data_IF_078780960128
#
_entry.id   IF_078780960128
#
_cell.length_a   1.000
_cell.length_b   1.000
_cell.length_c   1.000
_cell.angle_alpha   90.00
_cell.angle_beta   90.00
_cell.angle_gamma   90.00
#
_symmetry.space_group_name_H-M   'P 1'
#
loop_
_entity.id
_entity.type
_entity.pdbx_description
1 polymer ?
#
# COMPACT_ATOMS: atom_id res chain seq x y z
N UNK A 1 20.90 -1.65 -4.70
CA UNK A 1 22.13 -2.52 -3.83
C UNK A 1 21.83 -3.10 -3.00
N UNK A 2 22.61 -4.82 -2.37
CA UNK A 2 22.44 -5.40 -1.68
C UNK A 2 22.70 -4.26 -0.45
N UNK A 3 21.23 -4.42 0.42
CA UNK A 3 21.64 -3.72 1.70
C UNK A 3 22.28 -4.51 2.27
N UNK A 4 23.42 -4.20 2.71
CA UNK A 4 24.59 -4.47 3.83
C UNK A 4 24.10 -4.38 5.36
N UNK A 5 23.74 -5.52 5.99
CA UNK A 5 23.04 -5.43 7.35
C UNK A 5 24.39 -4.73 8.31
N UNK A 6 24.90 -4.60 8.20
CA UNK A 6 25.96 -4.01 8.35
C UNK A 6 26.59 -2.51 8.46
N UNK A 7 25.43 -1.77 7.49
CA UNK A 7 25.49 -0.37 7.12
C UNK A 7 24.15 0.49 8.10
N UNK A 8 25.39 0.84 9.46
CA UNK A 8 24.72 1.88 10.28
C UNK A 8 23.25 2.58 9.78
N UNK A 9 24.19 3.34 8.58
CA UNK A 9 22.88 3.98 7.97
C UNK A 9 21.54 3.90 7.31
N UNK A 10 20.81 2.52 7.72
CA UNK A 10 19.93 1.91 6.65
C UNK A 10 19.31 1.57 7.97
N UNK A 11 18.03 1.34 7.93
CA UNK A 11 16.99 0.65 9.01
C UNK A 11 17.30 -1.07 8.88
N UNK A 12 17.17 -1.59 10.21
CA UNK A 12 17.36 -2.76 9.83
C UNK A 12 16.11 -3.38 10.01
N UNK A 13 15.96 -4.34 8.79
CA UNK A 13 14.28 -5.12 9.10
C UNK A 13 14.75 -6.25 9.64
N UNK A 14 13.59 -6.85 10.89
CA UNK A 14 14.06 -8.21 11.41
C UNK A 14 15.18 -8.04 12.07
N UNK A 15 15.64 -7.18 12.67
CA UNK A 15 16.40 -7.32 13.78
C UNK A 15 15.95 -8.01 14.95
N UNK A 16 17.15 -8.77 15.53
CA UNK A 16 17.11 -9.47 16.79
C UNK A 16 17.14 -8.40 17.43
N UNK A 17 16.55 -9.22 19.43
CA UNK A 17 17.10 -8.49 20.24
C UNK A 17 17.73 -7.51 20.49
N UNK A 18 18.86 -8.51 20.71
CA UNK A 18 20.47 -7.69 20.88
C UNK A 18 20.94 -6.82 19.83
N UNK A 19 20.74 -7.16 18.51
CA UNK A 19 21.62 -6.65 17.88
C UNK A 19 20.54 -4.97 17.31
N UNK A 20 19.32 -5.47 17.84
CA UNK A 20 18.20 -3.99 17.98
C UNK A 20 19.19 -2.99 18.93
N UNK A 21 19.02 -3.62 19.91
CA UNK A 21 20.04 -3.34 21.03
C UNK A 21 20.96 -2.28 21.50
N UNK A 22 22.18 -3.52 20.47
CA UNK A 22 23.50 -2.97 20.54
C UNK A 22 23.65 -1.75 19.27
N UNK A 23 22.49 -1.15 18.67
CA UNK A 23 22.44 -0.05 17.27
C UNK A 23 21.53 0.75 18.21
N UNK A 24 20.91 0.64 18.77
CA UNK A 24 20.60 1.56 20.02
C UNK A 24 21.54 2.59 20.32
N UNK A 25 22.36 1.86 21.38
CA UNK A 25 23.21 2.55 21.89
C UNK A 25 24.56 2.69 21.19
N UNK A 26 24.69 2.28 20.38
CA UNK A 26 25.67 2.96 18.81
C UNK A 26 25.52 4.09 18.37
N UNK A 27 24.44 4.09 17.89
CA UNK A 27 24.06 5.48 17.64
C UNK A 27 23.01 6.37 18.28
N UNK A 28 23.37 6.70 19.58
CA UNK A 28 22.41 7.27 20.44
C UNK A 28 22.06 8.66 20.15
N UNK A 29 23.29 9.57 19.45
CA UNK A 29 23.23 10.47 19.27
C UNK A 29 23.19 10.83 17.29
N UNK A 30 22.88 10.18 16.69
CA UNK A 30 22.39 10.46 15.50
C UNK A 30 21.01 10.20 15.25
N UNK A 31 20.42 11.40 14.64
CA UNK A 31 19.06 11.63 14.70
C UNK A 31 18.57 11.57 13.36
N UNK A 32 19.62 11.37 12.23
CA UNK A 32 18.92 11.01 10.44
C UNK A 32 18.84 9.68 10.46
N UNK A 33 18.64 9.42 9.47
CA UNK A 33 18.17 8.21 8.82
C UNK A 33 16.93 7.85 9.21
N UNK A 34 16.73 6.59 9.03
CA UNK A 34 15.76 5.81 9.29
C UNK A 34 15.85 4.55 10.42
N UNK A 35 14.67 3.91 11.57
CA UNK A 35 14.53 2.77 12.25
C UNK A 35 13.71 1.98 12.13
N UNK A 36 13.38 0.69 11.13
CA UNK A 36 12.51 0.06 11.09
C UNK A 36 11.63 -0.47 12.63
N UNK A 37 10.91 -0.96 12.47
CA UNK A 37 9.65 -0.86 13.58
C UNK A 37 10.02 -2.30 14.33
N UNK A 38 11.23 -3.14 13.97
CA UNK A 38 11.71 -3.90 15.07
C UNK A 38 12.97 -3.41 15.23
N UNK A 39 14.03 -2.67 14.97
CA UNK A 39 15.05 -1.93 15.72
C UNK A 39 14.42 -1.19 16.72
N UNK A 40 13.51 -0.34 16.43
CA UNK A 40 12.45 0.66 17.62
C UNK A 40 11.71 -0.45 18.44
N UNK A 41 11.15 -1.34 18.46
CA UNK A 41 10.08 -2.03 19.38
C UNK A 41 11.19 -2.78 20.50
N UNK A 42 11.97 -3.59 19.65
CA UNK A 42 12.89 -4.29 20.50
C UNK A 42 13.96 -3.48 21.16
N UNK A 43 14.44 -2.15 21.05
CA UNK A 43 15.05 -1.37 21.46
C UNK A 43 13.98 -0.76 22.97
N UNK A 44 12.92 -0.53 22.81
CA UNK A 44 12.12 0.28 23.56
C UNK A 44 11.55 -0.93 24.95
N UNK A 45 11.62 -2.35 24.21
CA UNK A 45 11.28 -3.64 24.71
C UNK A 45 12.00 -3.88 25.95
N UNK A 46 13.41 -3.94 25.56
CA UNK A 46 14.58 -3.93 26.54
C UNK A 46 14.80 -3.36 27.55
N UNK A 47 14.80 -1.88 26.74
CA UNK A 47 14.99 -1.01 28.04
C UNK A 47 13.91 -0.75 28.61
N UNK A 48 12.90 -1.27 28.79
CA UNK A 48 11.07 -1.64 29.84
C UNK A 48 11.87 -2.64 30.63
N UNK A 49 11.98 -3.53 30.02
CA UNK A 49 12.47 -4.91 30.82
C UNK A 49 13.44 -4.77 32.09
N UNK A 50 14.64 -4.07 31.79
CA UNK A 50 15.80 -3.90 32.46
C UNK A 50 15.30 -2.59 33.60
N UNK A 51 14.96 -1.47 33.08
CA UNK A 51 14.01 -0.47 34.16
C UNK A 51 12.78 -1.28 34.99
N UNK A 52 12.08 -2.24 34.58
CA UNK A 52 10.84 -2.89 35.29
C UNK A 52 11.87 -4.02 36.17
N UNK A 53 12.63 -4.45 36.12
CA UNK A 53 13.88 -5.21 36.51
C UNK A 53 14.55 -4.35 37.87
N UNK A 54 15.14 -3.06 37.44
CA UNK A 54 15.43 -2.43 38.39
C UNK A 54 14.34 -2.20 39.46
N UNK A 55 13.37 -1.70 39.29
CA UNK A 55 12.19 -0.86 39.68
C UNK A 55 12.02 -2.21 40.78
N UNK A 56 11.43 -3.52 40.10
CA UNK A 56 10.60 -4.19 40.98
C UNK A 56 11.99 -4.58 41.81
N UNK A 57 13.16 -4.78 41.20
CA UNK A 57 14.18 -5.78 42.65
C UNK A 57 14.31 -4.41 43.71
N UNK A 58 14.76 -3.55 43.38
CA UNK A 58 14.90 -2.18 44.21
C UNK A 58 13.61 -2.10 44.90
N UNK A 59 12.35 -2.09 44.78
CA UNK A 59 11.15 -1.89 45.70
C UNK A 59 10.93 -3.02 46.48
N UNK A 60 11.40 -4.29 46.00
CA UNK A 60 11.14 -5.32 47.02
C UNK A 60 12.28 -5.36 47.83
N UNK A 61 13.57 -4.73 47.37
CA UNK A 61 14.25 -5.06 48.53
C UNK A 61 13.99 -3.81 49.77
N UNK A 62 13.25 -2.42 49.02
CA UNK A 62 13.22 -1.68 50.34
C UNK A 62 11.79 -1.98 51.05
N UNK A 63 10.88 -2.96 50.58
CA UNK A 63 9.54 -3.52 51.29
C UNK A 63 10.34 -4.49 52.21
N UNK A 64 10.84 -5.57 52.04
CA UNK A 64 11.69 -6.25 53.05
C UNK A 64 12.54 -5.68 53.48
N UNK A 65 13.54 -4.61 52.86
CA UNK A 65 14.60 -4.08 54.52
C UNK A 65 12.92 -3.19 55.81
N UNK A 66 11.99 -2.53 54.62
CA UNK A 66 11.22 -1.54 56.26
C UNK A 66 10.32 -2.53 57.01
N UNK A 67 9.93 -3.82 56.25
CA UNK A 67 8.82 -4.61 57.15
C UNK A 67 10.32 -5.47 58.19
N UNK A 68 11.76 -5.53 57.96
CA UNK A 68 12.67 -5.92 59.16
C UNK A 68 12.80 -4.58 59.76
N UNK A 69 12.73 -3.43 59.43
CA UNK A 69 13.04 -2.12 60.47
C UNK A 69 12.41 -2.31 61.32
N UNK A 70 10.62 -2.24 61.01
CA UNK A 70 9.62 -2.48 61.60
C UNK A 70 9.57 -3.25 62.87
N UNK A 71 10.16 -4.37 62.67
CA UNK A 71 10.59 -5.41 63.56
C UNK A 71 12.05 -5.06 64.34
N UNK A 72 12.32 -4.04 64.73
CA UNK A 72 13.72 -3.29 65.17
C UNK A 72 15.16 -3.95 64.95
N UNK A 73 14.84 -4.59 63.95
CA UNK A 73 16.18 -5.55 63.37
C UNK A 73 16.65 -4.54 61.89
N UNK A 74 18.47 -4.73 62.65
CA UNK A 74 19.67 -4.05 62.23
C UNK A 74 19.73 -5.04 60.92
N UNK A 75 19.56 -5.92 60.79
CA UNK A 75 19.37 -6.64 59.22
C UNK A 75 18.87 -5.75 58.10
N UNK A 76 18.06 -4.90 59.01
CA UNK A 76 17.40 -3.71 57.46
C UNK A 76 17.88 -3.44 56.66
N UNK A 77 19.06 -2.46 57.51
CA UNK A 77 20.44 -1.94 56.67
C UNK A 77 20.85 -2.10 55.28
N UNK A 78 21.01 -3.50 55.40
CA UNK A 78 21.73 -4.31 53.67
C UNK A 78 20.26 -4.37 53.19
N UNK A 79 19.17 -4.95 52.98
CA UNK A 79 18.36 -4.68 51.31
C UNK A 79 17.78 -3.76 51.41
N UNK A 80 17.76 -2.39 52.64
CA UNK A 80 17.84 -0.96 52.21
C UNK A 80 18.85 -0.29 51.71
N UNK A 81 19.97 -0.85 51.65
CA UNK A 81 21.07 -0.27 51.01
C UNK A 81 21.38 -0.60 49.48
N UNK A 82 20.88 -1.79 49.36
CA UNK A 82 21.55 -2.21 48.03
C UNK A 82 19.44 -2.04 47.25
N UNK A 83 18.74 -2.12 47.98
CA UNK A 83 17.22 -1.34 47.30
C UNK A 83 17.67 0.27 46.82
N UNK A 84 17.89 0.53 47.73
CA UNK A 84 18.37 2.07 47.08
C UNK A 84 19.63 2.72 46.08
N UNK A 85 20.55 1.35 45.67
CA UNK A 85 21.45 1.53 44.78
C UNK A 85 20.51 1.25 43.59
N UNK A 86 19.68 -0.06 43.97
CA UNK A 86 18.83 -0.56 42.17
C UNK A 86 17.83 0.78 41.31
N UNK A 87 17.41 1.41 42.99
CA UNK A 87 17.02 2.60 42.44
C UNK A 87 17.55 3.96 41.91
N UNK A 88 18.83 4.28 42.65
CA UNK A 88 19.54 4.63 41.93
C UNK A 88 19.90 4.43 40.41
N UNK A 89 20.32 3.56 40.15
CA UNK A 89 20.34 2.72 39.13
C UNK A 89 19.47 2.70 37.82
N UNK A 90 18.55 2.82 38.50
CA UNK A 90 17.38 3.03 37.55
C UNK A 90 17.03 4.51 37.62
N UNK A 91 17.49 5.45 38.32
CA UNK A 91 17.39 6.89 37.80
C UNK A 91 18.37 7.08 36.71
N UNK A 92 19.67 6.41 37.35
CA UNK A 92 20.98 7.14 36.54
C UNK A 92 20.51 6.24 35.07
N UNK A 93 19.92 4.86 34.43
CA UNK A 93 19.66 4.49 33.88
C UNK A 93 18.15 5.30 32.91
N UNK A 94 17.55 5.66 33.32
CA UNK A 94 16.31 6.31 32.92
C UNK A 94 17.22 8.10 32.44
N UNK A 95 18.12 8.35 32.84
CA UNK A 95 18.49 9.39 32.01
C UNK A 95 18.89 9.45 30.84
N UNK A 96 20.32 8.09 31.09
CA UNK A 96 21.33 7.85 30.62
C UNK A 96 20.26 7.31 29.26
N UNK A 97 18.98 6.89 29.03
CA UNK A 97 18.14 6.74 28.13
C UNK A 97 17.37 7.86 27.08
N UNK A 98 17.39 8.89 27.48
CA UNK A 98 16.79 10.28 26.68
C UNK A 98 17.09 10.63 25.91
N UNK A 99 18.50 10.64 25.38
CA UNK A 99 19.14 11.06 24.10
C UNK A 99 19.04 10.00 23.40
N UNK A 100 18.95 8.68 23.04
CA UNK A 100 19.14 7.55 22.51
C UNK A 100 17.79 7.52 22.31
N UNK A 101 16.84 7.68 23.61
CA UNK A 101 15.13 7.51 22.99
C UNK A 101 14.64 8.34 22.17
N UNK A 102 15.05 10.04 22.56
CA UNK A 102 14.40 10.54 21.40
C UNK A 102 15.19 10.09 20.05
N UNK A 103 16.18 10.04 19.75
CA UNK A 103 17.09 9.90 18.36
C UNK A 103 16.30 8.76 18.11
N UNK A 104 16.08 7.54 18.38
CA UNK A 104 15.17 6.44 17.58
C UNK A 104 13.81 7.04 17.55
N UNK A 105 13.10 7.48 18.22
CA UNK A 105 12.15 7.83 17.77
C UNK A 105 11.91 8.74 16.53
N UNK A 106 12.89 9.62 16.51
CA UNK A 106 12.73 10.33 15.45
C UNK A 106 13.25 9.75 13.81
N UNK A 107 14.15 8.88 14.02
CA UNK A 107 14.28 8.24 12.72
C UNK A 107 13.33 6.77 12.52
N UNK A 108 12.50 6.89 13.80
CA UNK A 108 11.29 5.94 13.47
C UNK A 108 10.12 6.66 13.08
N UNK A 109 9.40 7.89 13.27
CA UNK A 109 9.22 9.14 12.23
C UNK A 109 9.41 9.21 11.09
N UNK A 110 10.72 9.51 10.57
CA UNK A 110 11.35 9.63 9.28
C UNK A 110 11.03 7.92 8.53
N UNK A 111 10.76 7.09 9.15
CA UNK A 111 11.07 5.28 8.47
C UNK A 111 9.20 5.63 8.06
N UNK A 112 8.40 6.12 8.87
CA UNK A 112 7.01 6.65 8.53
C UNK A 112 6.87 7.54 7.62
N UNK A 113 7.93 8.46 6.88
CA UNK A 113 7.88 9.48 6.00
C UNK A 113 7.28 10.84 6.80
N UNK A 114 7.69 10.83 8.09
CA UNK A 114 6.69 11.84 9.09
C UNK A 114 8.28 13.01 9.56
N UNK A 115 7.73 14.05 10.08
CA UNK A 115 8.67 15.00 10.41
C UNK A 115 9.17 14.44 11.86
N UNK A 116 10.58 14.21 12.17
CA UNK A 116 11.25 14.03 13.86
C UNK A 116 10.60 15.37 15.03
N UNK A 117 10.05 16.33 14.44
CA UNK A 117 10.12 17.64 15.00
C UNK A 117 8.20 16.69 15.85
N UNK A 118 7.61 15.86 14.75
CA UNK A 118 6.72 15.61 15.70
C UNK A 118 6.62 14.99 17.05
N UNK A 119 7.53 14.41 17.36
CA UNK A 119 8.69 14.05 18.54
C UNK A 119 8.01 14.73 19.73
N UNK A 120 7.90 16.11 19.44
CA UNK A 120 7.65 17.38 20.81
C UNK A 120 5.86 17.11 21.27
N UNK A 121 5.69 16.27 20.64
CA UNK A 121 4.01 16.30 20.86
C UNK A 121 3.66 15.45 22.21
N UNK A 122 5.41 14.52 22.64
CA UNK A 122 5.45 13.86 23.65
C UNK A 122 5.23 14.87 25.11
N UNK A 123 5.48 16.38 24.66
CA UNK A 123 5.57 17.45 25.97
C UNK A 123 3.92 17.46 25.93
N UNK A 124 3.25 17.55 25.56
CA UNK A 124 1.53 17.44 26.08
C UNK A 124 1.31 16.47 26.89
N UNK A 125 0.65 16.58 27.57
CA UNK A 125 0.50 15.86 29.19
C UNK A 125 -0.92 14.82 28.80
N UNK A 126 -0.36 14.34 29.24
CA UNK A 126 -1.50 13.06 28.69
C UNK A 126 -1.64 11.99 27.56
N UNK A 127 -1.69 13.34 26.27
CA UNK A 127 -2.53 12.90 24.94
C UNK A 127 -1.22 12.39 23.88
N UNK A 128 0.13 13.41 24.53
CA UNK A 128 1.13 13.17 23.81
C UNK A 128 1.63 11.35 23.74
N UNK A 129 2.08 11.04 24.75
CA UNK A 129 2.49 9.74 24.68
C UNK A 129 1.86 9.33 23.77
N UNK A 130 0.33 9.19 23.69
CA UNK A 130 -0.55 7.92 22.97
C UNK A 130 -0.48 8.53 21.84
N UNK A 131 -0.51 9.76 21.23
CA UNK A 131 -0.46 10.00 19.53
C UNK A 131 1.08 9.97 19.29
N UNK A 132 2.24 9.49 20.09
CA UNK A 132 3.72 8.86 19.75
C UNK A 132 3.19 7.89 19.55
N UNK A 133 2.80 6.84 20.32
CA UNK A 133 3.13 5.49 20.46
C UNK A 133 2.33 5.23 19.11
N UNK A 134 0.93 6.00 18.65
CA UNK A 134 0.22 5.51 17.34
C UNK A 134 1.46 6.21 16.63
N UNK A 135 1.97 7.00 16.09
CA UNK A 135 2.95 7.20 15.08
C UNK A 135 3.92 6.57 14.90
N UNK A 136 4.96 5.74 16.25
CA UNK A 136 5.92 4.93 16.21
C UNK A 136 5.28 3.72 15.64
N UNK A 137 3.99 3.31 15.57
CA UNK A 137 3.65 2.03 15.03
C UNK A 137 3.17 1.95 13.81
N UNK A 138 2.79 2.74 13.25
CA UNK A 138 2.25 3.47 11.66
C UNK A 138 3.54 1.76 10.99
N UNK A 139 3.27 1.90 9.83
CA UNK A 139 3.94 1.14 8.70
C UNK A 139 5.02 1.76 8.16
N UNK A 140 6.07 1.32 7.69
CA UNK A 140 7.63 1.96 6.85
C UNK A 140 6.49 2.75 5.87
N UNK A 141 7.20 3.76 5.47
CA UNK A 141 7.00 4.28 4.40
C UNK A 141 8.13 4.53 2.84
N UNK A 142 7.99 4.29 2.06
CA UNK A 142 9.42 4.16 1.27
C UNK A 142 9.88 5.63 0.52
N UNK A 143 8.95 6.41 0.56
CA UNK A 143 9.10 8.02 0.54
C UNK A 143 10.37 8.62 1.98
N UNK A 144 10.07 7.78 3.04
CA UNK A 144 11.34 8.12 4.55
C UNK A 144 12.82 8.31 3.99
N UNK A 145 13.31 7.55 2.73
CA UNK A 145 14.50 7.87 2.47
C UNK A 145 14.99 8.99 2.36
N UNK A 146 14.48 10.22 2.00
CA UNK A 146 14.65 11.41 1.89
C UNK A 146 15.51 11.90 3.26
N UNK A 147 15.27 11.22 4.33
CA UNK A 147 15.96 11.59 5.56
C UNK A 147 16.77 10.59 5.72
N UNK A 148 17.87 9.80 4.69
CA UNK A 148 19.08 9.18 4.49
C UNK A 148 19.84 9.74 4.68
N UNK A 149 21.16 9.81 4.99
CA UNK A 149 22.41 9.96 5.25
C UNK A 149 22.74 10.71 3.61
N UNK A 150 23.38 11.47 2.85
CA UNK A 150 23.30 11.91 1.70
C UNK A 150 22.60 11.67 0.27
N UNK A 151 21.02 11.59 1.19
CA UNK A 151 19.54 12.05 0.09
C UNK A 151 20.22 13.51 -0.54
N UNK A 152 20.11 13.57 -1.76
CA UNK A 152 19.79 15.16 -2.26
C UNK A 152 18.70 15.77 -2.21
N UNK A 153 18.71 17.06 -1.12
CA UNK A 153 17.80 17.84 -0.59
C UNK A 153 16.63 18.11 -1.51
N UNK A 154 16.50 17.75 -3.05
CA UNK A 154 15.49 17.83 -4.08
C UNK A 154 15.16 16.64 -5.02
N UNK A 155 15.59 15.38 -4.37
CA UNK A 155 14.76 14.13 -5.21
C UNK A 155 13.77 14.05 -5.46
N UNK A 156 12.33 13.89 -5.30
CA UNK A 156 11.17 12.75 -5.25
C UNK A 156 11.70 11.09 -4.99
N UNK A 157 11.73 10.68 -3.85
CA UNK A 157 12.30 9.21 -3.49
C UNK A 157 11.72 8.63 -4.33
N UNK A 158 11.48 8.02 -5.68
CA UNK A 158 10.61 6.90 -6.50
C UNK A 158 10.57 5.91 -5.37
N UNK A 159 9.38 4.70 -4.94
CA UNK A 159 9.38 3.72 -4.76
C UNK A 159 10.86 3.07 -4.89
N UNK A 160 11.45 2.08 -4.23
CA UNK A 160 12.24 1.11 -4.83
C UNK A 160 11.84 -0.10 -4.74
N UNK A 161 12.07 -1.07 -5.63
CA UNK A 161 11.33 -1.75 -5.59
C UNK A 161 11.64 -3.34 -4.63
N UNK A 162 11.25 -3.95 -4.30
CA UNK A 162 10.82 -4.47 -3.13
C UNK A 162 11.74 -5.73 -3.36
N UNK A 163 12.95 -5.57 -2.65
CA UNK A 163 14.34 -6.41 -2.88
C UNK A 163 13.65 -7.57 -2.18
N UNK A 164 13.21 -8.78 -3.03
CA UNK A 164 13.47 -10.53 -2.60
C UNK A 164 14.88 -10.95 -1.47
N UNK A 165 14.93 -10.61 -0.77
CA UNK A 165 16.07 -11.59 -0.02
C UNK A 165 16.25 -12.97 -0.34
N UNK A 166 17.08 -13.52 -1.74
CA UNK A 166 17.92 -15.27 -1.73
C UNK A 166 17.72 -15.70 -3.07
N UNK A 167 17.99 -15.26 -3.83
CA UNK A 167 18.34 -16.02 -4.55
C UNK A 167 20.07 -15.63 -5.66
N UNK A 168 21.08 -16.53 -5.67
CA UNK A 168 22.28 -16.44 -6.54
C UNK A 168 22.30 -15.16 -7.58
N UNK A 169 23.39 -14.16 -7.38
CA UNK A 169 23.35 -13.01 -8.44
C UNK A 169 23.92 -14.10 -10.27
N UNK A 170 22.99 -13.89 -11.02
CA UNK A 170 23.78 -13.51 -12.50
C UNK A 170 23.83 -12.25 -12.68
N UNK A 171 24.89 -11.96 -13.19
CA UNK A 171 25.41 -10.67 -14.19
C UNK A 171 23.81 -9.75 -14.58
N UNK A 172 24.00 -8.91 -13.95
CA UNK A 172 22.19 -7.66 -14.44
C UNK A 172 22.66 -7.47 -15.68
N UNK A 173 21.94 -7.21 -16.44
CA UNK A 173 21.52 -6.59 -17.75
C UNK A 173 21.68 -4.69 -17.26
N UNK A 174 22.31 -4.30 -18.35
CA UNK A 174 21.98 -2.77 -18.43
C UNK A 174 21.06 -2.37 -17.97
N UNK A 175 20.67 -1.17 -17.52
CA UNK A 175 19.10 -0.77 -16.80
C UNK A 175 18.17 0.42 -17.79
N UNK A 176 17.73 -0.81 -18.20
CA UNK A 176 16.41 -0.96 -19.30
C UNK A 176 16.08 1.12 -19.05
N UNK A 177 15.29 1.50 -19.78
CA UNK A 177 14.31 3.02 -19.66
C UNK A 177 13.56 2.81 -19.27
N UNK A 178 13.13 3.50 -18.68
CA UNK A 178 11.70 3.77 -17.47
C UNK A 178 10.52 3.23 -18.44
N UNK A 179 10.13 2.03 -17.99
CA UNK A 179 9.08 1.58 -18.97
C UNK A 179 7.89 1.82 -18.51
N UNK A 180 7.61 2.59 -17.49
CA UNK A 180 6.03 2.18 -17.28
C UNK A 180 5.06 0.79 -16.94
N UNK A 181 6.55 -0.24 -16.80
CA UNK A 181 5.50 -1.16 -16.73
C UNK A 181 5.46 -1.63 -15.36
N UNK A 182 4.64 -2.65 -14.44
CA UNK A 182 4.92 -3.36 -13.05
C UNK A 182 5.54 -2.68 -12.35
N UNK A 183 6.73 -2.65 -12.20
CA UNK A 183 7.78 -1.93 -11.29
C UNK A 183 7.87 -0.64 -11.16
N UNK A 184 7.05 -0.22 -12.00
CA UNK A 184 6.88 1.53 -11.60
C UNK A 184 5.53 1.30 -10.84
N UNK A 185 5.08 0.73 -10.10
CA UNK A 185 3.51 0.50 -9.42
C UNK A 185 3.47 -0.11 -8.04
N UNK A 186 3.01 0.91 -6.58
CA UNK A 186 3.07 0.22 -5.73
C UNK A 186 2.23 -0.86 -5.99
N UNK A 187 2.35 -1.76 -5.11
CA UNK A 187 1.51 -3.10 -4.39
C UNK A 187 0.44 -2.30 -3.65
N UNK A 188 -1.09 -2.91 -3.72
CA UNK A 188 -1.48 -2.40 -2.66
C UNK A 188 -0.98 -2.77 -1.42
N UNK A 189 -0.97 -2.05 -0.49
CA UNK A 189 -0.49 -2.39 1.04
C UNK A 189 -2.04 -3.01 1.42
N UNK A 190 -1.90 -4.37 2.16
CA UNK A 190 -2.27 -5.90 2.34
C UNK A 190 -4.33 -5.25 2.71
N UNK A 191 -5.12 -6.00 2.07
CA UNK A 191 -7.04 -6.09 2.16
C UNK A 191 -6.72 -5.83 4.24
N UNK A 192 -7.55 -4.57 4.42
CA UNK A 192 -8.25 -4.20 5.86
C UNK A 192 -8.23 -5.87 6.39
N UNK A 193 -8.56 -6.03 7.66
CA UNK A 193 -8.79 -7.33 8.18
C UNK A 193 -10.45 -7.40 8.70
N UNK A 194 -11.17 -8.01 8.31
CA UNK A 194 -12.42 -8.02 9.11
C UNK A 194 -12.63 -7.49 10.07
N UNK A 195 -13.68 -6.81 10.18
CA UNK A 195 -14.05 -5.70 11.60
C UNK A 195 -15.23 -6.02 11.45
N UNK A 196 -15.68 -6.51 12.24
CA UNK A 196 -17.43 -6.85 12.68
C UNK A 196 -18.60 -5.83 12.33
N UNK A 197 -19.50 -6.29 12.10
CA UNK A 197 -20.90 -5.91 11.70
C UNK A 197 -21.20 -4.26 12.62
N UNK A 198 -21.49 -3.14 11.54
CA UNK A 198 -22.14 -2.04 12.00
C UNK A 198 -23.51 -2.02 12.55
N UNK A 199 -24.18 -1.25 13.01
CA UNK A 199 -25.69 -1.13 12.60
C UNK A 199 -25.99 -0.45 11.30
N UNK A 200 -26.73 -0.70 10.96
CA UNK A 200 -28.11 -0.74 9.74
C UNK A 200 -29.15 -0.03 10.29
N UNK A 201 -28.64 1.71 9.45
CA UNK A 201 -29.37 2.69 9.71
C UNK A 201 -30.38 3.04 8.27
N UNK A 202 -31.50 2.97 8.68
CA UNK A 202 -32.12 3.00 7.06
C UNK A 202 -32.18 4.04 6.63
N UNK A 203 -31.95 4.14 4.65
CA UNK A 203 -32.03 5.17 3.99
C UNK A 203 -33.17 5.91 4.32
N UNK A 204 -33.05 7.37 4.89
CA UNK A 204 -34.45 8.69 4.61
C UNK A 204 -33.96 8.56 3.13
N UNK A 205 -34.94 8.56 2.36
CA UNK A 205 -35.39 9.45 1.39
C UNK A 205 -34.54 10.54 0.46
N UNK A 206 -33.68 10.10 0.02
CA UNK A 206 -32.75 11.17 -0.47
C UNK A 206 -32.90 10.94 -2.34
N UNK A 207 -33.11 12.50 -2.84
CA UNK A 207 -34.01 12.37 -4.12
C UNK A 207 -33.59 11.70 -5.10
N UNK A 208 -33.93 11.22 -6.51
CA UNK A 208 -32.92 10.94 -7.37
C UNK A 208 -31.89 11.74 -8.06
N UNK A 209 -31.09 11.35 -7.78
CA UNK A 209 -29.93 12.17 -8.55
C UNK A 209 -30.00 11.74 -10.38
N UNK A 210 -29.61 12.61 -11.15
CA UNK A 210 -29.42 12.89 -12.69
C UNK A 210 -28.92 11.75 -13.49
N UNK A 211 -29.14 11.02 -14.30
CA UNK A 211 -28.14 10.16 -14.98
C UNK A 211 -27.02 10.97 -15.50
N UNK A 212 -26.33 10.13 -15.15
CA UNK A 212 -24.67 10.88 -15.41
C UNK A 212 -24.21 10.92 -16.94
N UNK A 213 -23.44 12.16 -17.12
CA UNK A 213 -22.62 11.87 -18.64
C UNK A 213 -22.08 11.01 -19.30
N UNK A 214 -21.25 10.16 -17.52
CA UNK A 214 -20.37 9.22 -18.20
C UNK A 214 -21.42 7.69 -18.73
N UNK A 215 -22.57 7.50 -18.07
CA UNK A 215 -23.94 6.53 -18.50
C UNK A 215 -24.36 7.11 -19.51
N UNK A 216 -24.40 8.35 -19.89
CA UNK A 216 -25.28 8.49 -21.19
C UNK A 216 -24.10 8.29 -22.41
N UNK A 217 -22.73 8.61 -22.24
CA UNK A 217 -21.98 7.85 -22.94
C UNK A 217 -22.08 6.48 -23.67
N UNK A 218 -21.99 5.70 -22.44
CA UNK A 218 -22.19 4.00 -22.78
C UNK A 218 -23.15 3.75 -23.04
N UNK A 219 -24.65 4.48 -23.28
CA UNK A 219 -25.72 4.16 -23.78
C UNK A 219 -25.67 4.87 -25.12
N UNK A 220 -24.60 5.50 -25.69
CA UNK A 220 -24.08 5.52 -27.24
C UNK A 220 -23.75 4.34 -27.79
N UNK A 221 -23.14 3.49 -27.02
CA UNK A 221 -22.29 2.26 -27.79
C UNK A 221 -23.53 1.22 -27.45
N UNK A 222 -23.89 0.77 -25.96
CA UNK A 222 -24.91 -0.20 -26.18
C UNK A 222 -25.54 -0.13 -25.19
N UNK A 223 -26.88 -1.32 -24.84
CA UNK A 223 -27.58 -1.37 -23.93
C UNK A 223 -26.51 -1.67 -22.16
N UNK A 224 -27.33 -0.74 -21.47
CA UNK A 224 -26.99 0.01 -20.30
C UNK A 224 -27.45 -1.18 -19.34
N UNK A 225 -26.51 -2.14 -18.52
CA UNK A 225 -27.25 -3.09 -17.14
C UNK A 225 -26.29 -2.64 -16.08
N UNK A 226 -26.41 -2.01 -14.51
CA UNK A 226 -25.35 -1.78 -13.63
C UNK A 226 -25.67 -2.97 -13.15
N UNK A 227 -25.12 -3.50 -12.74
CA UNK A 227 -23.99 -4.38 -11.45
C UNK A 227 -24.23 -4.13 -10.22
N UNK A 228 -25.19 -4.43 -9.32
CA UNK A 228 -24.87 -4.37 -7.92
C UNK A 228 -24.39 -5.25 -7.30
N UNK A 229 -23.06 -5.07 -7.39
CA UNK A 229 -21.94 -5.87 -6.87
C UNK A 229 -22.18 -6.20 -5.01
N UNK A 230 -22.37 -7.40 -4.47
CA UNK A 230 -22.10 -8.01 -3.04
C UNK A 230 -20.59 -7.38 -2.64
N UNK A 231 -19.77 -6.53 -3.05
CA UNK A 231 -18.50 -6.23 -2.42
C UNK A 231 -18.41 -5.63 -0.95
N UNK A 232 -18.61 -7.40 -0.10
CA UNK A 232 -18.69 -6.44 1.44
C UNK A 232 -17.14 -5.83 1.78
N UNK A 233 -17.69 -4.76 2.64
CA UNK A 233 -17.00 -3.62 2.47
C UNK A 233 -16.83 -2.54 1.88
N UNK A 234 -17.50 -1.66 1.37
CA UNK A 234 -17.78 -0.32 1.07
C UNK A 234 -17.08 0.66 1.76
N UNK A 235 -15.69 1.10 2.15
CA UNK A 235 -15.44 2.25 2.95
C UNK A 235 -16.58 3.67 2.14
N UNK A 236 -16.86 4.56 3.40
CA UNK A 236 -17.74 5.23 3.14
C UNK A 236 -17.59 6.87 1.96
N UNK A 237 -16.44 6.52 1.13
CA UNK A 237 -16.27 7.66 0.53
C UNK A 237 -16.30 7.40 -0.96
N UNK A 238 -16.54 6.64 -1.97
CA UNK A 238 -16.77 6.54 -2.93
C UNK A 238 -17.85 5.27 -3.63
N UNK A 239 -18.39 5.85 -4.43
CA UNK A 239 -19.17 4.86 -5.43
C UNK A 239 -18.40 4.31 -6.27
N UNK A 240 -18.10 2.93 -5.62
CA UNK A 240 -17.82 2.13 -6.91
C UNK A 240 -18.84 1.04 -7.35
N UNK A 241 -19.50 1.76 -8.20
CA UNK A 241 -20.63 0.88 -9.43
C UNK A 241 -19.54 -0.07 -10.12
N UNK A 242 -20.67 -0.73 -10.97
CA UNK A 242 -19.82 -1.65 -12.67
C UNK A 242 -20.78 -1.48 -13.53
N UNK A 243 -20.76 -0.51 -14.89
CA UNK A 243 -21.48 -1.22 -15.33
C UNK A 243 -21.45 -2.21 -16.65
N UNK A 244 -22.50 -3.03 -17.23
CA UNK A 244 -22.55 -3.59 -18.28
C UNK A 244 -22.93 -3.08 -19.55
N UNK A 245 -22.59 -2.80 -20.63
CA UNK A 245 -22.63 -2.50 -22.04
C UNK A 245 -22.82 -3.52 -23.02
N UNK A 246 -24.02 -4.12 -23.70
CA UNK A 246 -24.18 -5.20 -24.62
C UNK A 246 -24.37 -4.49 -25.80
N UNK A 247 -23.84 -4.55 -26.63
CA UNK A 247 -23.56 -4.30 -27.98
C UNK A 247 -24.55 -4.74 -28.98
N UNK A 248 -24.84 -4.53 -29.84
CA UNK A 248 -25.80 -5.38 -30.98
C UNK A 248 -24.78 -6.51 -31.68
N UNK A 249 -23.24 -6.28 -31.78
CA UNK A 249 -22.71 -6.88 -32.36
C UNK A 249 -22.42 -8.09 -31.43
N UNK A 250 -23.01 -8.69 -30.43
CA UNK A 250 -22.29 -9.31 -29.41
C UNK A 250 -21.59 -9.58 -28.60
N UNK A 251 -21.14 -7.92 -28.73
CA UNK A 251 -19.67 -8.22 -27.75
C UNK A 251 -20.14 -7.29 -26.61
N UNK A 252 -19.94 -7.32 -25.15
CA UNK A 252 -20.34 -7.38 -23.76
C UNK A 252 -18.94 -6.31 -23.21
N UNK A 253 -19.33 -5.45 -22.49
CA UNK A 253 -18.09 -4.68 -21.97
C UNK A 253 -18.39 -4.08 -20.51
N UNK A 254 -17.63 -4.84 -19.90
CA UNK A 254 -17.63 -4.25 -18.35
C UNK A 254 -16.67 -2.66 -17.91
N UNK A 255 -17.17 -2.10 -17.44
CA UNK A 255 -17.06 -0.89 -16.54
C UNK A 255 -17.05 -0.65 -15.94
N UNK A 256 -16.27 0.57 -15.17
CA UNK A 256 -16.15 0.90 -13.95
C UNK A 256 -17.10 2.05 -13.92
N UNK A 257 -17.78 2.51 -12.77
CA UNK A 257 -19.05 3.74 -12.35
C UNK A 257 -18.48 4.51 -11.36
N UNK A 258 -17.56 5.39 -11.49
CA UNK A 258 -16.76 6.35 -10.57
C UNK A 258 -15.49 6.08 -10.17
N UNK A 259 -14.59 5.70 -11.02
CA UNK A 259 -13.06 5.56 -11.19
C UNK A 259 -12.68 7.35 -11.46
N UNK A 260 -13.47 7.66 -12.77
CA UNK A 260 -13.21 9.11 -13.41
C UNK A 260 -12.98 10.35 -12.20
N UNK A 261 -14.22 10.25 -11.37
CA UNK A 261 -14.43 11.41 -10.56
C UNK A 261 -14.63 11.03 -8.89
N UNK A 262 -14.27 11.84 -8.46
CA UNK A 262 -14.59 12.19 -7.07
C UNK A 262 -15.79 12.40 -6.26
N UNK A 263 -16.33 11.72 -5.46
CA UNK A 263 -17.64 11.54 -4.74
C UNK A 263 -18.10 13.04 -4.23
N UNK A 264 -18.54 13.91 -4.50
CA UNK A 264 -18.79 15.09 -3.68
C UNK A 264 -17.59 15.77 -3.96
N UNK A 265 -16.89 15.95 -5.24
CA UNK A 265 -15.79 17.02 -5.35
C UNK A 265 -15.67 17.33 -6.60
N UNK A 266 -15.59 18.67 -7.26
CA UNK A 266 -15.46 19.20 -8.64
C UNK A 266 -13.77 18.65 -9.26
N UNK A 267 -13.57 17.33 -8.74
CA UNK A 267 -11.88 17.15 -9.19
C UNK A 267 -12.32 15.48 -9.41
N UNK A 268 -11.35 15.82 -11.11
CA UNK A 268 -10.90 14.50 -11.53
C UNK A 268 -10.37 13.34 -10.44
N UNK A 269 -10.87 12.06 -10.57
CA UNK A 269 -10.44 11.34 -9.42
C UNK A 269 -9.50 10.55 -10.13
N UNK A 270 -9.13 9.60 -10.92
CA UNK A 270 -8.20 8.90 -11.92
C UNK A 270 -8.17 9.54 -13.40
N UNK A 271 -8.91 10.54 -13.38
CA UNK A 271 -9.49 10.90 -14.92
C UNK A 271 -10.51 9.93 -15.60
N UNK A 272 -10.07 9.06 -15.21
CA UNK A 272 -10.61 7.82 -16.68
C UNK A 272 -11.46 6.83 -15.74
N UNK A 273 -12.51 6.41 -16.67
CA UNK A 273 -13.10 4.95 -16.48
C UNK A 273 -12.49 3.66 -16.96
N UNK A 274 -12.07 2.57 -16.54
CA UNK A 274 -11.77 1.69 -17.00
C UNK A 274 -12.81 0.27 -17.73
N UNK A 275 -12.51 -0.23 -18.71
CA UNK A 275 -13.36 -0.78 -19.66
C UNK A 275 -12.57 -2.28 -19.69
N UNK A 276 -13.08 -3.36 -19.46
CA UNK A 276 -12.91 -4.62 -20.28
C UNK A 276 -13.78 -5.46 -21.27
N UNK A 277 -13.63 -5.61 -22.64
CA UNK A 277 -14.42 -6.43 -23.19
C UNK A 277 -14.35 -7.42 -23.64
N UNK A 278 -15.52 -9.04 -24.19
CA UNK A 278 -15.65 -9.99 -23.79
C UNK A 278 -16.81 -10.97 -24.40
N UNK A 279 -17.37 -11.93 -24.38
CA UNK A 279 -18.45 -12.31 -24.96
C UNK A 279 -18.83 -12.93 -23.63
N UNK A 280 -19.94 -13.46 -23.51
CA UNK A 280 -21.00 -13.99 -22.14
C UNK A 280 -20.10 -13.99 -21.14
N UNK A 281 -20.37 -12.55 -20.34
CA UNK A 281 -19.90 -12.02 -19.00
C UNK A 281 -20.97 -12.67 -18.30
N UNK A 282 -22.26 -12.92 -18.87
CA UNK A 282 -22.76 -13.31 -17.66
C UNK A 282 -24.69 -13.27 -18.18
N UNK A 283 -25.34 -13.72 -17.83
CA UNK A 283 -26.77 -13.66 -18.29
C UNK A 283 -27.10 -12.52 -17.28
N UNK A 284 -27.16 -12.73 -16.60
CA UNK A 284 -27.63 -11.69 -15.71
C UNK A 284 -26.41 -10.53 -14.91
N UNK A 285 -26.70 -9.63 -14.01
CA UNK A 285 -25.59 -8.51 -13.51
C UNK A 285 -24.78 -9.61 -12.19
N UNK A 286 -25.80 -10.41 -11.77
CA UNK A 286 -25.20 -11.35 -10.44
C UNK A 286 -24.28 -11.77 -11.21
N UNK A 287 -24.36 -12.62 -12.05
CA UNK A 287 -23.51 -13.66 -12.92
C UNK A 287 -22.36 -12.95 -13.50
N UNK A 288 -22.24 -11.69 -13.99
CA UNK A 288 -20.76 -11.20 -14.24
C UNK A 288 -20.35 -10.57 -13.05
N UNK A 289 -20.89 -10.34 -11.80
CA UNK A 289 -20.26 -10.11 -10.91
C UNK A 289 -19.22 -11.44 -9.68
N UNK A 290 -19.62 -12.56 -9.76
CA UNK A 290 -19.14 -13.60 -9.80
C UNK A 290 -18.05 -13.79 -10.37
N UNK A 291 -18.34 -13.37 -11.65
CA UNK A 291 -17.02 -14.14 -13.24
C UNK A 291 -15.79 -13.35 -12.78
N UNK A 292 -14.74 -13.90 -13.11
CA UNK A 292 -13.06 -13.93 -12.86
C UNK A 292 -12.71 -12.32 -13.53
N UNK A 293 -13.74 -12.00 -14.81
CA UNK A 293 -13.51 -10.67 -15.57
C UNK A 293 -13.85 -9.48 -14.71
N UNK A 294 -14.91 -9.81 -13.75
CA UNK A 294 -15.37 -8.68 -12.44
C UNK A 294 -14.46 -8.67 -12.09
N UNK A 295 -13.90 -9.77 -11.47
CA UNK A 295 -12.40 -10.03 -10.24
C UNK A 295 -11.42 -8.84 -10.85
N UNK A 296 -11.33 -9.03 -12.17
CA UNK A 296 -10.03 -8.48 -12.74
C UNK A 296 -10.41 -7.13 -12.80
N UNK A 297 -10.88 -6.20 -13.31
CA UNK A 297 -11.49 -4.93 -13.47
C UNK A 297 -11.68 -4.49 -12.27
N UNK A 298 -12.07 -5.20 -11.19
CA UNK A 298 -12.14 -4.21 -9.41
C UNK A 298 -10.82 -4.07 -8.84
N UNK A 299 -9.88 -5.55 -9.47
CA UNK A 299 -8.46 -5.15 -8.58
C UNK A 299 -7.74 -4.17 -9.34
N UNK A 300 -7.73 -3.60 -11.04
CA UNK A 300 -7.21 -2.71 -11.63
C UNK A 300 -7.90 -1.31 -10.91
N UNK A 301 -9.06 -1.36 -10.68
CA UNK A 301 -9.76 -0.14 -10.39
C UNK A 301 -9.53 0.32 -8.88
N UNK A 302 -9.08 -0.94 -8.54
CA UNK A 302 -8.78 -0.77 -6.71
C UNK A 302 -7.06 0.01 -6.69
N UNK A 303 -6.46 -0.87 -7.42
CA UNK A 303 -5.53 -0.56 -7.97
C UNK A 303 -4.93 1.02 -8.23
N UNK A 304 -5.42 1.60 -9.34
CA UNK A 304 -5.36 3.11 -9.56
C UNK A 304 -6.01 3.60 -8.77
N UNK A 305 -7.12 3.64 -8.26
CA UNK A 305 -7.44 4.27 -7.27
C UNK A 305 -6.61 4.01 -5.71
N UNK A 306 -5.96 3.77 -5.60
CA UNK A 306 -5.66 3.59 -4.23
C UNK A 306 -3.77 4.17 -4.99
N UNK A 307 -3.32 4.07 -6.16
CA UNK A 307 -2.17 4.74 -6.36
C UNK A 307 -2.26 6.16 -6.41
N UNK A 308 -3.40 7.06 -6.63
CA UNK A 308 -4.09 8.35 -6.90
C UNK A 308 -3.05 8.73 -8.16
N UNK A 309 -3.27 7.98 -8.91
CA UNK A 309 -2.87 8.13 -10.38
C UNK A 309 -3.89 8.92 -11.32
N UNK A 310 -3.66 9.86 -11.95
CA UNK A 310 -4.13 10.58 -12.95
C UNK A 310 -3.97 9.42 -14.52
N UNK A 311 -5.06 8.84 -14.54
CA UNK A 311 -4.57 8.06 -15.44
C UNK A 311 -4.62 8.57 -17.03
N UNK A 312 -5.02 9.54 -17.59
CA UNK A 312 -4.85 9.92 -18.64
C UNK A 312 -3.22 10.95 -18.86
N UNK A 313 -2.33 11.41 -17.92
CA UNK A 313 -1.07 11.61 -18.28
C UNK A 313 -0.31 10.88 -18.39
N UNK A 314 -0.34 9.61 -17.67
CA UNK A 314 0.53 8.57 -18.04
C UNK A 314 0.72 7.62 -19.38
N UNK A 315 -0.78 7.86 -19.70
CA UNK A 315 -1.21 7.20 -20.80
C UNK A 315 -0.66 8.21 -22.09
N UNK A 316 -0.41 9.36 -22.22
CA UNK A 316 0.26 10.32 -23.06
C UNK A 316 1.59 10.35 -22.82
N UNK A 317 2.46 9.71 -21.33
CA UNK A 317 3.60 10.25 -21.47
C UNK A 317 4.21 8.58 -22.03
N UNK A 318 3.38 7.07 -22.02
CA UNK A 318 3.62 5.86 -22.43
C UNK A 318 3.21 5.30 -23.20
N UNK A 319 1.58 5.49 -23.80
CA UNK A 319 1.20 5.43 -24.84
C UNK A 319 0.69 4.07 -24.19
N UNK A 320 1.05 3.04 -23.89
CA UNK A 320 -0.07 1.88 -22.95
C UNK A 320 1.09 1.65 -21.62
N UNK A 321 0.16 1.07 -20.71
CA UNK A 321 0.40 0.82 -19.58
C UNK A 321 0.69 -0.93 -19.11
N UNK A 322 0.93 -1.97 -18.19
CA UNK A 322 1.22 -3.19 -17.93
C UNK A 322 1.14 -3.56 -16.42
N UNK A 323 -0.02 -3.93 -15.69
CA UNK A 323 0.44 -4.18 -14.30
C UNK A 323 -0.57 -5.82 -14.31
N UNK A 324 0.75 -6.88 -13.05
CA UNK A 324 -0.75 -7.93 -12.31
C UNK A 324 -1.28 -7.41 -11.09
N UNK A 325 -2.57 -8.16 -11.16
CA UNK A 325 -3.17 -8.12 -10.38
C UNK A 325 -3.61 -9.18 -9.95
N UNK A 326 -4.18 -9.61 -8.44
CA UNK A 326 -4.58 -10.79 -8.05
C UNK A 326 -5.89 -10.87 -9.10
N UNK A 327 -6.20 -12.12 -9.15
CA UNK A 327 -7.19 -12.52 -9.99
C UNK A 327 -7.96 -13.89 -9.92
N UNK A 328 -9.22 -14.33 -9.86
CA UNK A 328 -9.50 -15.73 -9.78
C UNK A 328 -9.84 -16.39 -11.15
N UNK A 329 -8.47 -16.43 -11.98
CA UNK A 329 -9.08 -16.06 -13.21
C UNK A 329 -8.74 -17.69 -14.13
N UNK A 330 -8.70 -18.24 -15.29
CA UNK A 330 -8.69 -19.15 -15.64
C UNK A 330 -6.97 -19.50 -15.59
N UNK A 331 -6.81 -21.19 -15.65
CA UNK A 331 -5.15 -20.80 -15.62
C UNK A 331 -4.41 -20.88 -16.75
N UNK A 332 -5.04 -20.60 -17.88
CA UNK A 332 -4.20 -20.12 -19.20
C UNK A 332 -4.23 -18.54 -18.97
N UNK A 333 -4.49 -17.42 -17.92
CA UNK A 333 -4.84 -16.57 -17.97
C UNK A 333 -3.72 -16.06 -16.40
N UNK A 334 -3.40 -17.12 -15.97
CA UNK A 334 -2.45 -17.19 -14.29
C UNK A 334 -1.00 -17.45 -14.67
N UNK A 335 -0.15 -15.98 -14.00
CA UNK A 335 1.10 -16.64 -14.30
C UNK A 335 1.55 -17.43 -12.73
N UNK A 336 2.51 -17.74 -12.72
CA UNK A 336 3.19 -18.77 -11.78
C UNK A 336 2.73 -18.18 -10.34
N UNK A 337 3.04 -16.96 -10.37
CA UNK A 337 2.76 -16.59 -8.94
C UNK A 337 1.84 -16.27 -8.67
N UNK A 338 1.02 -16.88 -9.51
CA UNK A 338 -0.94 -16.45 -9.29
C UNK A 338 -1.79 -15.17 -9.84
N UNK A 339 -1.16 -14.19 -10.57
CA UNK A 339 -1.49 -12.73 -10.54
C UNK A 339 -2.28 -12.88 -12.14
N UNK A 340 -2.71 -12.09 -13.28
CA UNK A 340 -3.13 -11.91 -13.86
C UNK A 340 -2.72 -10.77 -14.70
N UNK A 341 -1.96 -10.98 -15.64
CA UNK A 341 -1.44 -9.48 -16.21
C UNK A 341 -2.10 -9.02 -17.46
N UNK A 342 -2.93 -7.44 -17.20
CA UNK A 342 -3.50 -6.58 -18.00
C UNK A 342 -2.61 -5.65 -18.13
N UNK A 343 -3.08 -5.16 -20.02
CA UNK A 343 -2.01 -3.99 -20.37
C UNK A 343 -3.84 -3.12 -20.44
N UNK A 344 -3.37 -1.64 -20.54
CA UNK A 344 -3.75 -0.95 -20.09
C UNK A 344 -4.06 0.12 -21.28
N UNK A 345 -5.11 0.84 -21.99
CA UNK A 345 -4.56 1.92 -23.05
C UNK A 345 -4.59 1.37 -24.33
N UNK A 346 -6.03 0.19 -24.26
CA UNK A 346 -5.97 -0.21 -25.52
C UNK A 346 -7.47 -0.20 -25.76
N UNK A 347 -7.51 0.95 -27.02
CA UNK A 347 -9.52 1.28 -26.62
C UNK A 347 -9.87 0.58 -27.67
N UNK A 348 -11.06 0.24 -27.82
CA UNK A 348 -12.08 -0.43 -28.53
C UNK A 348 -12.89 0.03 -29.66
N UNK A 349 -12.88 0.12 -31.11
CA UNK A 349 -13.97 0.49 -32.22
C UNK A 349 -14.93 0.86 -31.48
N UNK A 350 -15.34 2.21 -31.69
CA UNK A 350 -17.05 2.55 -31.10
C UNK A 350 -17.21 2.84 -29.46
N UNK A 351 -16.00 3.11 -29.03
CA UNK A 351 -16.13 3.05 -27.86
C UNK A 351 -15.92 4.83 -27.76
N UNK A 352 -15.73 5.67 -27.06
CA UNK A 352 -15.25 7.36 -27.13
C UNK A 352 -14.09 7.06 -26.67
N UNK A 353 -13.34 7.81 -26.87
CA UNK A 353 -12.16 8.03 -26.00
C UNK A 353 -12.30 8.84 -25.06
N UNK A 354 -13.05 9.77 -24.53
CA UNK A 354 -13.27 10.96 -23.25
C UNK A 354 -14.91 11.38 -23.64
N UNK A 355 -15.54 11.72 -22.28
CA UNK A 355 -16.54 11.73 -22.42
C UNK A 355 -16.31 13.62 -21.65
N UNK A 356 -16.79 14.22 -22.04
CA UNK A 356 -16.74 15.66 -20.99
C UNK A 356 -18.40 15.72 -19.58
N UNK A 357 -17.54 16.08 -18.93
CA UNK A 357 -18.24 15.87 -17.68
C UNK A 357 -18.27 16.81 -16.62
N UNK A 358 -19.04 17.50 -15.76
CA UNK A 358 -18.58 18.44 -14.93
C UNK A 358 -17.62 18.87 -13.77
N UNK A 359 -17.12 17.78 -14.17
CA UNK A 359 -15.95 17.61 -13.10
C UNK A 359 -14.42 17.81 -14.33
N UNK A 360 -14.92 17.57 -15.18
CA UNK A 360 -13.51 17.85 -16.71
C UNK A 360 -13.70 16.66 -17.91
N UNK A 361 -12.53 16.20 -17.89
CA UNK A 361 -12.10 15.09 -19.20
C UNK A 361 -12.53 14.02 -18.94
N UNK A 362 -12.89 12.98 -18.72
CA UNK A 362 -13.04 11.32 -18.63
C UNK A 362 -13.03 10.50 -19.45
N UNK A 363 -11.52 10.05 -19.56
CA UNK A 363 -11.11 9.15 -20.31
C UNK A 363 -11.75 8.10 -20.66
N UNK A 364 -12.12 7.17 -21.38
CA UNK A 364 -12.58 5.79 -21.22
C UNK A 364 -11.66 4.62 -22.12
N UNK A 365 -10.93 4.21 -20.71
CA UNK A 365 -9.88 3.11 -21.12
C UNK A 365 -10.13 1.55 -20.97
N UNK A 366 -9.16 0.89 -22.03
CA UNK A 366 -9.37 -0.13 -22.04
C UNK A 366 -8.78 -1.43 -21.74
N UNK A 367 -9.10 -2.50 -21.31
CA UNK A 367 -8.07 -3.60 -20.18
C UNK A 367 -8.03 -4.96 -21.19
N UNK A 368 -6.80 -5.29 -21.37
CA UNK A 368 -6.90 -6.57 -21.96
C UNK A 368 -5.79 -7.42 -21.25
N UNK A 369 -6.07 -8.25 -20.66
CA UNK A 369 -6.14 -9.60 -20.07
C UNK A 369 -4.54 -10.09 -21.00
N UNK A 370 -3.79 -9.87 -20.27
CA UNK A 370 -2.10 -10.61 -20.89
C UNK A 370 -2.54 -12.21 -20.90
N UNK A 371 -1.55 -12.93 -22.01
CA UNK A 371 -1.28 -14.34 -21.61
C UNK A 371 0.17 -14.49 -21.00
N UNK A 372 0.56 -15.34 -20.12
CA UNK A 372 1.85 -15.82 -19.25
C UNK A 372 3.19 -15.17 -20.43
N UNK A 373 3.26 -15.90 -21.92
CA UNK A 373 4.06 -15.61 -22.89
C UNK A 373 3.94 -14.03 -23.54
N UNK A 374 3.16 -13.47 -23.32
CA UNK A 374 3.09 -11.72 -23.28
C UNK A 374 3.16 -10.89 -22.62
N UNK A 375 3.19 -11.29 -21.18
CA UNK A 375 3.27 -10.74 -20.24
C UNK A 375 4.78 -10.49 -20.03
N UNK A 376 5.32 -12.08 -19.87
CA UNK A 376 6.97 -12.25 -19.80
C UNK A 376 7.32 -11.35 -21.48
N UNK A 377 7.38 -11.42 -22.36
CA UNK A 377 7.68 -10.51 -23.16
C UNK A 377 7.94 -9.33 -23.20
N UNK A 378 6.76 -8.36 -22.11
CA UNK A 378 6.53 -7.32 -21.92
C UNK A 378 7.88 -7.28 -20.83
N UNK A 379 8.42 -7.69 -19.95
CA UNK A 379 8.98 -7.90 -19.04
C UNK A 379 10.51 -8.04 -19.56
N UNK A 380 10.19 -8.76 -20.80
CA UNK A 380 12.03 -9.18 -21.39
C UNK A 380 12.41 -7.70 -22.13
N UNK A 381 11.18 -7.25 -22.63
CA UNK A 381 11.66 -6.16 -23.37
C UNK A 381 10.96 -4.48 -23.77
N UNK A 382 10.29 -4.42 -22.02
CA UNK A 382 10.20 -3.23 -21.61
C UNK A 382 8.84 -2.63 -22.68
N UNK A 383 8.93 -1.34 -22.93
CA UNK A 383 8.10 -0.39 -23.12
C UNK A 383 8.04 -0.73 -25.26
N UNK A 384 9.08 -0.97 -25.86
CA UNK A 384 8.77 -1.33 -27.42
C UNK A 384 8.00 -2.28 -27.21
N UNK A 385 8.40 -3.76 -26.85
CA UNK A 385 7.70 -4.98 -26.44
C UNK A 385 6.11 -4.37 -25.77
N UNK A 386 6.16 -4.04 -24.77
CA UNK A 386 4.52 -3.39 -24.88
C UNK A 386 3.75 -2.59 -25.72
N UNK A 387 4.71 -1.72 -26.30
CA UNK A 387 4.07 -1.05 -27.95
C UNK A 387 3.62 -2.11 -28.76
N UNK A 388 4.40 -2.91 -28.91
CA UNK A 388 4.05 -4.17 -29.94
C UNK A 388 3.00 -4.76 -29.60
N UNK A 389 2.99 -5.30 -28.25
CA UNK A 389 1.62 -6.12 -27.75
C UNK A 389 0.44 -5.45 -27.94
N UNK A 390 0.27 -3.99 -28.29
CA UNK A 390 -0.64 -3.25 -28.02
C UNK A 390 -1.45 -2.93 -29.18
N UNK A 391 -0.57 -2.83 -30.02
CA UNK A 391 -0.82 -2.60 -31.28
C UNK A 391 -1.61 -3.88 -32.11
N UNK A 392 -0.72 -5.08 -31.78
CA UNK A 392 -1.40 -6.64 -32.49
C UNK A 392 -2.78 -6.92 -31.55
N UNK A 393 -2.92 -6.16 -30.26
CA UNK A 393 -4.07 -6.44 -29.46
C UNK A 393 -5.27 -6.08 -30.03
N UNK A 394 -4.42 -4.49 -29.82
CA UNK A 394 -6.01 -3.33 -30.78
C UNK A 394 -6.07 -3.91 -32.48
N UNK A 395 -5.38 -4.53 -32.91
CA UNK A 395 -6.32 -5.38 -34.42
C UNK A 395 -6.88 -6.61 -34.44
N UNK A 396 -7.17 -6.77 -32.88
CA UNK A 396 -8.00 -7.86 -32.94
C UNK A 396 -9.38 -7.70 -32.49
N UNK A 397 -10.48 -8.45 -33.11
CA UNK A 397 -11.72 -8.59 -32.65
C UNK A 397 -12.10 -8.23 -31.52
N UNK A 398 -12.42 -7.34 -30.66
CA UNK A 398 -13.02 -7.48 -29.26
C UNK A 398 -13.38 -8.72 -28.94
N UNK A 399 -14.62 -9.42 -29.36
CA UNK A 399 -14.62 -10.47 -29.03
C UNK A 399 -13.70 -11.27 -28.55
N UNK A 400 -12.30 -11.30 -28.80
CA UNK A 400 -11.67 -12.24 -28.77
C UNK A 400 -10.76 -11.84 -27.64
N UNK A 401 -10.79 -10.54 -26.62
CA UNK A 401 -9.83 -9.79 -26.30
C UNK A 401 -9.23 -10.66 -25.04
N UNK A 402 -10.72 -11.35 -24.51
CA UNK A 402 -10.88 -12.19 -23.22
C UNK A 402 -11.49 -13.80 -23.33
N UNK A 403 -11.09 -14.38 -24.82
CA UNK A 403 -11.54 -15.44 -25.29
C UNK A 403 -10.11 -16.07 -24.58
N UNK A 404 -10.70 -17.86 -23.96
CA UNK A 404 -9.62 -18.45 -23.20
C UNK A 404 -8.70 -19.18 -24.23
N UNK A 405 -9.78 -19.08 -25.83
CA UNK A 405 -9.09 -19.87 -26.92
C UNK A 405 -8.14 -18.80 -28.05
N UNK A 406 -8.05 -17.72 -26.98
CA UNK A 406 -6.79 -16.54 -28.17
C UNK A 406 -5.50 -16.69 -27.76
N UNK A 407 -4.89 -16.98 -29.06
CA UNK A 407 -2.91 -17.28 -28.59
C UNK A 407 -2.62 -16.07 -28.43
N UNK A 408 -1.39 -16.30 -27.32
CA UNK A 408 -0.45 -15.21 -27.55
C UNK A 408 -0.23 -14.57 -28.73
N UNK A 409 -0.26 -13.17 -28.98
CA UNK A 409 0.26 -12.31 -30.04
C UNK A 409 1.92 -11.75 -29.95
#
# INVERSE_FOLDING_TARGET
>A
MPVDPTDPDLPLYGASPLTAYARYWKRYVVFTGRASLSEYWWSVLLSSVIAIALGVLGGILLAVGAALAQQGSAAAAIPNALGAVLLFALVAFALAQIVPGIAISVRRLHDANLSGLLYLLAFIPSVGGLILLVLNVLPSNPEGRRFDAGAPLWQPVMPQPVVASGAAARPAPTPAPVNGGFDAWPAPSAPPPATAPLPVTPLVDAAPEPDDAIVAAWRTVGRVDRVEAKLGMQPSWRRQAYLIVRRDDGVEILTTDGLGEEEGAAALGAGAEVYLAGRDLGATPEDVADGWRFTLVAAVARRIGASGMHLPAELEQYGALSMSVPADAPAEWRTPDGGVGVLIGVGLPGVPEAVATTAGEVRLVGLVPLRPEELQRILDGGRDARSAIAGRLAALPPAVLTDPARPAV
#
